data_IF_121215204326
#
_entry.id   IF_121215204326
#
_cell.length_a   1.000
_cell.length_b   1.000
_cell.length_c   1.000
_cell.angle_alpha   90.00
_cell.angle_beta   90.00
_cell.angle_gamma   90.00
#
_symmetry.space_group_name_H-M   'P 1'
#
loop_
_entity.id
_entity.type
_entity.pdbx_description
1 polymer ?
#
# COMPACT_ATOMS: atom_id res chain seq x y z
N UNK A 1 -53.85 20.80 -31.98
CA UNK A 1 -52.23 21.00 -31.58
C UNK A 1 -51.88 19.98 -30.60
N UNK A 2 -51.56 18.86 -30.85
CA UNK A 2 -50.84 18.32 -29.76
C UNK A 2 -49.50 17.86 -30.20
N UNK A 3 -48.32 17.80 -29.10
CA UNK A 3 -46.90 17.68 -29.71
C UNK A 3 -46.78 16.78 -28.76
N UNK A 4 -46.57 15.08 -29.32
CA UNK A 4 -45.92 14.10 -28.90
C UNK A 4 -44.42 14.30 -28.26
N UNK A 5 -44.44 14.51 -27.16
CA UNK A 5 -42.78 14.50 -26.58
C UNK A 5 -42.16 13.15 -26.30
N UNK A 6 -41.28 12.12 -27.14
CA UNK A 6 -40.44 11.87 -27.34
C UNK A 6 -39.26 11.49 -26.19
N UNK A 7 -39.35 10.90 -25.63
CA UNK A 7 -38.73 10.89 -23.96
C UNK A 7 -37.81 9.90 -24.24
N UNK A 8 -36.70 9.67 -24.87
CA UNK A 8 -35.92 8.28 -25.39
C UNK A 8 -35.22 8.32 -23.82
N UNK A 9 -35.51 7.54 -23.09
CA UNK A 9 -35.03 6.95 -21.74
C UNK A 9 -33.69 6.31 -22.53
N UNK A 10 -32.48 6.63 -22.39
CA UNK A 10 -31.36 5.96 -22.64
C UNK A 10 -31.03 5.25 -21.43
N UNK A 11 -31.24 3.96 -21.49
CA UNK A 11 -30.85 2.88 -20.40
C UNK A 11 -29.33 2.85 -20.38
N UNK A 12 -28.27 3.27 -19.62
CA UNK A 12 -26.82 3.30 -19.92
C UNK A 12 -27.05 2.17 -19.01
N UNK A 13 -26.53 0.42 -19.93
CA UNK A 13 -26.67 -0.64 -18.76
C UNK A 13 -24.78 -0.32 -18.40
N UNK A 14 -24.56 -0.37 -17.24
CA UNK A 14 -23.66 0.06 -16.50
C UNK A 14 -23.12 -1.37 -16.53
N UNK A 15 -22.21 -1.45 -17.80
CA UNK A 15 -21.47 -3.09 -17.94
C UNK A 15 -20.11 -2.76 -16.40
N UNK A 16 -20.87 -3.23 -15.68
CA UNK A 16 -19.73 -3.93 -14.03
C UNK A 16 -18.37 -4.88 -14.99
N UNK A 17 -17.78 -3.77 -14.97
CA UNK A 17 -16.43 -4.51 -15.42
C UNK A 17 -15.99 -5.21 -14.23
N UNK A 18 -16.27 -6.28 -13.87
CA UNK A 18 -15.15 -6.97 -12.97
C UNK A 18 -13.88 -7.14 -13.21
N UNK A 19 -13.11 -6.24 -12.97
CA UNK A 19 -11.80 -6.06 -12.62
C UNK A 19 -11.65 -7.65 -12.05
N UNK A 20 -11.20 -8.64 -12.36
CA UNK A 20 -10.41 -9.28 -12.52
C UNK A 20 -8.83 -9.46 -11.34
N UNK A 21 -9.78 -9.93 -9.98
CA UNK A 21 -8.60 -9.67 -8.89
C UNK A 21 -7.65 -9.87 -8.74
N UNK A 22 -6.38 -9.09 -8.96
CA UNK A 22 -5.22 -9.15 -9.22
C UNK A 22 -4.42 -10.31 -8.60
N UNK A 23 -4.96 -10.62 -7.27
CA UNK A 23 -4.23 -11.51 -6.28
C UNK A 23 -4.05 -13.19 -6.60
N UNK A 24 -4.52 -13.36 -7.97
CA UNK A 24 -4.67 -15.06 -8.47
C UNK A 24 -3.14 -15.23 -8.06
N UNK A 25 -1.95 -14.85 -8.48
CA UNK A 25 -0.67 -15.18 -8.85
C UNK A 25 -0.07 -15.13 -7.66
N UNK A 26 -0.49 -13.84 -6.49
CA UNK A 26 0.12 -13.62 -5.37
C UNK A 26 -1.08 -13.20 -4.30
N UNK A 27 -1.36 -14.59 -3.47
CA UNK A 27 -2.55 -14.19 -2.57
C UNK A 27 -2.04 -13.98 -1.53
N UNK A 28 -1.26 -13.73 -1.31
CA UNK A 28 -1.02 -13.51 0.22
C UNK A 28 -0.11 -12.10 -0.21
N UNK A 29 -0.02 -11.40 -0.92
CA UNK A 29 0.84 -9.89 -1.33
C UNK A 29 -0.33 -8.68 -0.94
N UNK A 30 -1.69 -8.73 -0.89
CA UNK A 30 -2.40 -8.02 -0.61
C UNK A 30 -3.49 -8.29 0.33
N UNK A 31 -3.44 -7.45 1.68
CA UNK A 31 -4.75 -7.47 2.91
C UNK A 31 -5.91 -7.06 2.50
N UNK A 32 -6.93 -7.24 2.58
CA UNK A 32 -8.37 -6.67 1.74
C UNK A 32 -8.42 -6.33 0.50
N UNK A 33 -8.99 -5.48 0.05
CA UNK A 33 -9.18 -4.69 -0.93
C UNK A 33 -8.81 -4.04 -1.65
N UNK A 34 -8.09 -4.19 -3.17
CA UNK A 34 -7.26 -3.03 -3.72
C UNK A 34 -7.82 -1.65 -4.42
N UNK A 35 -9.07 -1.77 -4.56
CA UNK A 35 -9.73 -0.42 -4.96
C UNK A 35 -9.44 -0.73 -6.56
N UNK A 36 -8.90 -1.39 -7.27
CA UNK A 36 -8.24 -1.21 -8.73
C UNK A 36 -7.02 0.02 -8.48
N UNK A 37 -6.45 0.35 -7.31
CA UNK A 37 -4.90 0.90 -7.57
C UNK A 37 -3.69 0.49 -7.88
N UNK A 38 -3.82 -1.28 -7.18
CA UNK A 38 -2.44 -1.95 -7.42
C UNK A 38 -2.72 -2.78 -8.81
N UNK A 39 -1.58 -3.03 -9.22
CA UNK A 39 -1.55 -4.43 -10.35
C UNK A 39 -0.97 -5.26 -10.19
N UNK A 40 -0.70 -6.28 -11.06
CA UNK A 40 -0.09 -7.13 -11.21
C UNK A 40 1.64 -7.25 -10.77
N UNK A 41 2.19 -5.93 -11.12
CA UNK A 41 4.03 -5.65 -10.77
C UNK A 41 3.69 -5.26 -9.65
N UNK A 42 2.76 -4.51 -9.07
CA UNK A 42 3.04 -4.02 -7.64
C UNK A 42 2.62 -4.97 -6.74
N UNK A 43 2.05 -6.57 -6.76
CA UNK A 43 1.91 -7.46 -6.04
C UNK A 43 3.22 -8.43 -6.37
N UNK A 44 3.69 -8.47 -7.24
CA UNK A 44 5.40 -9.01 -7.67
C UNK A 44 5.83 -8.52 -6.75
N UNK A 45 6.17 -7.18 -6.79
CA UNK A 45 7.39 -6.39 -6.04
C UNK A 45 7.97 -7.16 -4.63
N UNK A 46 6.61 -7.43 -4.26
CA UNK A 46 6.83 -7.78 -2.56
C UNK A 46 7.65 -8.96 -2.30
N UNK A 47 7.28 -10.08 -3.52
CA UNK A 47 8.01 -11.46 -3.45
C UNK A 47 9.52 -11.16 -4.15
N UNK A 48 10.12 -9.86 -3.96
CA UNK A 48 11.52 -9.49 -4.11
C UNK A 48 12.46 -9.86 -3.25
N UNK A 49 11.65 -9.57 -1.72
CA UNK A 49 11.78 -9.04 -0.70
C UNK A 49 12.04 -10.55 0.20
N UNK A 50 10.99 -11.27 0.40
CA UNK A 50 10.45 -12.51 1.04
C UNK A 50 9.70 -13.27 -0.06
N UNK A 51 9.17 -14.64 0.54
CA UNK A 51 8.35 -15.42 0.33
C UNK A 51 7.14 -14.95 0.57
N UNK A 52 5.90 -14.66 -0.49
CA UNK A 52 4.62 -14.93 0.16
C UNK A 52 4.17 -15.69 1.25
N UNK A 53 4.02 -15.51 2.58
CA UNK A 53 3.08 -16.01 3.36
C UNK A 53 2.09 -15.80 3.39
N UNK A 54 0.86 -16.55 4.35
CA UNK A 54 -0.63 -15.97 4.80
C UNK A 54 0.03 -14.35 5.64
N UNK A 55 -0.69 -13.73 6.06
CA UNK A 55 -0.09 -12.74 7.09
C UNK A 55 -0.48 -13.10 8.23
N UNK A 56 0.18 -13.31 9.09
CA UNK A 56 0.26 -13.68 10.19
C UNK A 56 0.65 -12.78 11.52
N UNK A 57 0.63 -12.54 13.13
CA UNK A 57 1.00 -11.55 13.67
C UNK A 57 2.87 -12.06 13.81
N UNK A 58 3.18 -13.10 13.19
CA UNK A 58 4.68 -13.96 13.51
C UNK A 58 5.60 -13.65 12.64
N UNK A 59 4.48 -12.85 11.04
CA UNK A 59 5.42 -12.96 9.82
C UNK A 59 5.82 -11.29 9.87
N UNK A 60 7.00 -11.39 10.35
CA UNK A 60 7.65 -9.74 10.31
C UNK A 60 8.27 -9.47 9.11
N UNK A 61 8.65 -10.42 8.28
CA UNK A 61 9.52 -9.85 7.01
C UNK A 61 8.61 -9.55 6.15
N UNK A 62 7.76 -10.33 5.74
CA UNK A 62 7.30 -10.17 4.19
C UNK A 62 6.63 -9.09 4.34
N UNK A 63 6.32 -8.29 3.19
CA UNK A 63 5.22 -6.50 3.35
C UNK A 63 4.44 -7.18 2.22
N UNK A 64 3.42 -6.46 2.82
CA UNK A 64 2.03 -6.35 2.20
C UNK A 64 1.23 -5.28 2.11
N UNK A 65 0.47 -5.14 0.83
CA UNK A 65 -0.76 -4.17 0.20
C UNK A 65 -2.08 -3.87 1.21
N UNK A 66 -1.87 -3.00 1.82
CA UNK A 66 -3.47 -2.62 2.36
C UNK A 66 -3.95 -1.19 1.88
N UNK A 67 -5.05 -1.20 1.35
CA UNK A 67 -5.67 0.04 1.15
C UNK A 67 -6.55 0.65 2.03
N UNK A 68 -6.62 1.96 1.97
CA UNK A 68 -7.31 2.68 3.00
C UNK A 68 -7.82 3.86 2.34
N UNK A 69 -9.07 4.34 2.97
CA UNK A 69 -9.78 5.91 2.25
C UNK A 69 -8.82 7.20 2.65
N UNK A 70 -8.33 7.54 1.89
CA UNK A 70 -7.18 8.87 1.65
C UNK A 70 -7.53 9.95 3.24
N UNK A 71 -9.25 9.95 3.08
CA UNK A 71 -9.86 10.99 4.03
C UNK A 71 -9.27 10.63 5.63
N UNK A 72 -8.85 9.16 5.80
CA UNK A 72 -8.46 8.62 7.08
C UNK A 72 -6.91 8.30 6.91
N UNK A 73 -6.13 9.36 6.35
CA UNK A 73 -5.02 9.16 6.05
C UNK A 73 -4.32 10.00 6.44
N UNK A 74 -3.19 10.07 7.22
CA UNK A 74 -2.26 11.21 7.49
C UNK A 74 -0.62 10.89 7.42
N UNK A 75 0.14 11.91 6.77
CA UNK A 75 0.99 11.73 6.96
C UNK A 75 2.26 13.11 8.27
N UNK A 76 2.62 12.23 8.89
CA UNK A 76 3.54 13.03 9.69
C UNK A 76 5.10 12.72 9.74
N UNK A 77 5.97 14.25 9.98
CA UNK A 77 7.28 14.07 9.81
C UNK A 77 7.56 13.83 12.07
N UNK A 78 7.36 12.94 12.05
CA UNK A 78 7.72 12.86 13.74
C UNK A 78 9.34 13.47 14.39
N UNK A 79 9.09 13.80 15.54
CA UNK A 79 10.57 14.38 15.71
C UNK A 79 11.14 13.75 16.18
N UNK A 80 12.78 13.33 15.84
CA UNK A 80 13.41 12.59 16.03
C UNK A 80 14.10 13.79 16.90
N UNK A 81 15.69 12.64 17.87
CA UNK A 81 16.11 13.89 18.56
C UNK A 81 17.53 14.07 17.81
N UNK A 82 17.97 15.45 17.74
CA UNK A 82 18.94 16.18 16.79
C UNK A 82 20.34 15.13 16.83
N UNK A 83 20.94 14.91 15.41
CA UNK A 83 21.83 14.64 15.05
C UNK A 83 22.89 15.70 15.34
N UNK A 84 24.35 15.59 16.29
CA UNK A 84 25.17 16.99 16.36
C UNK A 84 25.38 16.75 14.88
N UNK A 85 25.48 15.99 13.86
CA UNK A 85 26.06 16.15 12.28
C UNK A 85 25.73 15.99 11.42
N UNK A 86 24.35 15.60 11.49
CA UNK A 86 23.58 15.67 10.42
C UNK A 86 21.88 16.53 10.67
N UNK A 87 22.49 17.28 12.00
CA UNK A 87 21.14 18.32 12.26
C UNK A 87 19.71 17.71 12.99
N UNK A 88 18.40 18.41 12.39
CA UNK A 88 17.08 18.25 12.73
C UNK A 88 16.93 16.81 11.92
N UNK A 89 16.71 16.02 12.81
CA UNK A 89 15.95 14.49 11.87
C UNK A 89 14.52 14.29 12.60
N UNK A 90 13.58 13.22 11.61
CA UNK A 90 12.37 12.99 11.87
C UNK A 90 11.78 11.48 11.13
N UNK A 91 11.35 10.97 12.07
CA UNK A 91 10.90 9.79 11.37
C UNK A 91 9.73 10.16 10.56
N UNK A 92 9.19 9.40 8.96
CA UNK A 92 8.66 9.54 8.81
C UNK A 92 7.29 8.69 9.03
N UNK A 93 5.69 9.30 9.34
CA UNK A 93 4.99 8.07 9.60
C UNK A 93 3.40 8.05 8.75
N UNK A 94 2.97 7.08 8.16
CA UNK A 94 2.02 7.39 7.99
C UNK A 94 1.33 6.60 8.78
N UNK A 95 0.13 7.55 9.58
CA UNK A 95 -1.53 6.79 9.73
C UNK A 95 -1.95 6.27 9.00
N UNK A 96 -2.93 5.40 9.17
CA UNK A 96 -4.63 4.89 8.75
C UNK A 96 -4.81 4.69 9.45
N UNK A 97 -6.41 4.82 9.32
CA UNK A 97 -7.51 4.02 10.34
C UNK A 97 -8.69 3.83 9.33
N UNK A 98 -9.03 2.07 9.75
CA UNK A 98 -10.00 1.80 9.49
C UNK A 98 -10.90 1.27 10.50
N UNK A 99 -11.95 0.28 9.92
CA UNK A 99 -12.63 -0.26 11.20
C UNK A 99 -12.12 -1.51 11.78
N UNK A 100 -11.34 -1.85 11.67
CA UNK A 100 -9.87 -2.88 12.78
C UNK A 100 -9.00 -1.79 13.26
N UNK A 101 -8.88 -0.76 13.14
CA UNK A 101 -8.40 0.13 14.12
C UNK A 101 -7.14 1.24 13.41
N UNK A 102 -6.30 1.11 13.67
CA UNK A 102 -5.06 2.56 13.45
C UNK A 102 -3.69 1.71 13.11
N UNK A 103 -3.33 1.71 11.55
CA UNK A 103 -2.41 1.47 11.16
C UNK A 103 -1.04 2.50 11.16
N UNK A 104 -0.14 2.14 11.73
CA UNK A 104 1.06 3.08 11.54
C UNK A 104 2.31 2.49 10.48
N UNK A 105 2.99 3.38 9.35
CA UNK A 105 3.47 2.82 8.47
C UNK A 105 4.65 3.51 9.20
N UNK A 106 6.03 3.43 9.68
CA UNK A 106 7.01 4.07 9.71
C UNK A 106 8.44 3.45 9.10
N UNK A 107 9.36 4.88 8.73
CA UNK A 107 10.27 4.96 8.01
C UNK A 107 11.27 3.71 9.05
N UNK A 108 12.19 3.15 8.26
CA UNK A 108 13.26 2.25 9.48
C UNK A 108 14.35 3.10 9.86
N UNK A 109 14.29 4.51 9.36
CA UNK A 109 15.39 4.86 9.97
C UNK A 109 15.13 6.67 10.32
N UNK A 110 15.44 7.18 10.90
CA UNK A 110 15.42 8.89 10.93
C UNK A 110 15.73 9.20 9.74
N UNK A 111 15.33 10.47 8.87
CA UNK A 111 15.61 10.91 8.16
C UNK A 111 15.77 12.48 8.67
N UNK A 112 16.47 12.98 7.35
CA UNK A 112 16.73 14.55 7.55
C UNK A 112 15.31 15.52 7.50
N UNK A 113 14.99 16.23 8.15
CA UNK A 113 13.64 17.22 8.50
C UNK A 113 13.10 17.83 6.92
N UNK A 114 14.14 17.80 6.05
CA UNK A 114 13.88 18.95 4.89
C UNK A 114 13.70 17.63 3.96
N UNK A 115 13.79 16.68 3.97
CA UNK A 115 13.61 15.29 2.72
C UNK A 115 12.30 14.68 2.90
N UNK A 116 11.95 14.52 5.11
CA UNK A 116 10.84 13.84 5.23
C UNK A 116 9.70 15.32 4.51
N UNK A 117 9.64 16.36 4.75
CA UNK A 117 8.89 17.26 4.37
C UNK A 117 8.84 16.92 2.73
N UNK A 118 10.05 16.68 1.97
CA UNK A 118 9.13 16.73 0.54
C UNK A 118 8.92 15.58 0.40
N UNK A 119 8.97 14.65 1.17
CA UNK A 119 8.09 13.05 1.05
C UNK A 119 6.47 13.74 1.32
N UNK A 120 6.50 14.39 2.31
CA UNK A 120 4.97 14.74 2.27
C UNK A 120 3.97 15.52 1.28
N UNK A 121 5.08 16.42 0.85
CA UNK A 121 4.48 17.02 -0.38
C UNK A 121 4.11 16.27 -1.29
N UNK A 122 5.17 15.23 -1.45
CA UNK A 122 5.26 14.41 -2.58
C UNK A 122 3.73 13.56 -2.55
N UNK A 123 3.57 12.92 -1.25
CA UNK A 123 2.08 12.57 -0.65
C UNK A 123 0.74 13.21 -0.75
N UNK A 124 0.91 14.19 -0.11
CA UNK A 124 -0.23 15.13 -0.36
C UNK A 124 -0.82 15.63 -2.08
N UNK A 125 0.66 15.51 -2.54
CA UNK A 125 0.32 15.86 -4.56
C UNK A 125 -0.44 14.78 -5.19
N UNK A 126 0.22 13.53 -4.60
CA UNK A 126 -0.80 12.17 -4.76
C UNK A 126 -1.93 11.62 -4.71
N UNK A 127 -2.25 12.61 -3.15
CA UNK A 127 -3.40 11.70 -2.64
C UNK A 127 -4.50 12.64 -2.97
N UNK A 128 -4.38 14.17 -3.11
CA UNK A 128 -5.50 15.28 -3.70
C UNK A 128 -6.28 14.64 -4.37
N UNK A 129 -7.51 15.24 -4.21
CA UNK A 129 -8.56 14.73 -4.99
C UNK A 129 -8.56 12.96 -5.01
N UNK A 130 -8.50 12.00 -4.36
CA UNK A 130 -7.97 10.75 -4.40
C UNK A 130 -8.77 10.03 -3.36
N UNK A 131 -9.75 8.67 -3.39
CA UNK A 131 -10.23 8.07 -2.66
C UNK A 131 -10.14 7.35 -1.61
N UNK A 132 -8.91 6.82 -2.22
CA UNK A 132 -8.48 5.70 -1.82
C UNK A 132 -6.74 5.65 -2.35
N UNK A 133 -5.95 5.31 -0.81
CA UNK A 133 -4.25 5.00 -1.10
C UNK A 133 -3.99 3.70 -0.51
N UNK A 134 -3.28 3.07 -0.98
CA UNK A 134 -2.72 1.83 -1.07
C UNK A 134 -1.25 1.94 0.03
N UNK A 135 -0.49 1.18 0.64
CA UNK A 135 0.20 1.72 1.87
C UNK A 135 0.73 -0.09 1.22
N UNK A 136 2.54 -0.61 1.49
CA UNK A 136 3.26 -1.38 1.27
C UNK A 136 4.20 -1.72 2.81
N UNK A 137 3.92 -2.55 3.57
CA UNK A 137 4.76 -2.66 4.51
C UNK A 137 5.04 -3.93 5.43
N UNK A 138 6.08 -4.21 6.32
CA UNK A 138 6.06 -5.39 6.83
C UNK A 138 5.65 -5.07 8.43
N UNK A 139 5.17 -6.21 9.41
CA UNK A 139 4.72 -5.91 10.06
C UNK A 139 5.48 -6.06 11.18
N UNK A 140 5.41 -5.17 12.28
CA UNK A 140 6.34 -4.71 13.16
C UNK A 140 5.28 -5.49 14.82
N UNK A 141 4.57 -5.05 14.92
CA UNK A 141 3.78 -4.94 16.44
C UNK A 141 2.32 -4.58 16.06
N UNK A 142 1.27 -4.93 17.19
CA UNK A 142 0.14 -5.06 17.09
C UNK A 142 0.04 -4.50 19.00
N UNK A 143 -0.71 -3.39 19.60
CA UNK A 143 -0.49 -2.84 20.74
C UNK A 143 -2.17 -2.33 20.87
N UNK A 144 -3.25 -2.59 21.74
CA UNK A 144 -3.77 -1.94 22.38
C UNK A 144 -4.04 -0.51 22.68
N UNK A 145 -4.17 0.35 21.80
CA UNK A 145 -4.18 1.76 22.02
C UNK A 145 -4.84 2.49 23.42
N UNK A 146 -4.92 3.42 24.13
CA UNK A 146 -5.59 3.63 25.42
C UNK A 146 -7.04 3.82 25.33
N UNK A 147 -8.13 3.85 24.23
CA UNK A 147 -9.24 3.83 23.73
C UNK A 147 -9.66 2.29 23.33
N UNK A 148 -9.29 1.52 23.55
CA UNK A 148 -9.22 0.09 23.10
C UNK A 148 -9.55 -0.43 21.86
N UNK A 149 -9.12 0.54 21.06
CA UNK A 149 -8.64 0.43 19.77
C UNK A 149 -7.36 -0.15 19.50
N UNK A 150 -7.34 -1.07 18.75
CA UNK A 150 -6.08 -1.96 17.81
C UNK A 150 -4.80 -0.62 17.30
N UNK A 151 -3.80 -0.40 17.65
CA UNK A 151 -2.90 -0.03 16.74
C UNK A 151 -2.00 -0.75 16.61
N UNK A 152 -1.70 -0.87 15.05
CA UNK A 152 -0.80 -1.93 14.30
C UNK A 152 0.74 -1.15 13.20
N UNK A 153 1.72 -1.52 14.06
CA UNK A 153 2.73 -0.82 13.29
C UNK A 153 3.65 -1.51 12.42
N UNK A 154 3.99 -0.87 11.25
CA UNK A 154 4.80 -1.78 10.18
C UNK A 154 5.70 -0.83 9.98
N UNK A 155 6.69 -1.20 9.48
CA UNK A 155 7.50 -1.05 8.53
C UNK A 155 7.30 -0.19 7.40
N UNK A 156 7.66 1.34 6.78
CA UNK A 156 7.23 1.29 5.12
C UNK A 156 7.93 1.44 4.54
N UNK A 157 7.49 0.34 3.17
CA UNK A 157 8.30 0.21 2.19
C UNK A 157 7.99 1.28 1.25
N UNK A 158 6.41 1.11 1.04
CA UNK A 158 6.10 2.03 -0.26
C UNK A 158 4.60 2.58 0.14
N UNK A 159 3.86 3.58 -0.87
CA UNK A 159 2.61 3.82 -1.19
C UNK A 159 2.20 4.29 -2.66
N UNK A 160 1.13 3.92 -3.03
CA UNK A 160 0.29 4.05 -4.32
C UNK A 160 -1.14 4.55 -4.34
N UNK A 161 -0.98 5.21 -5.19
CA UNK A 161 -2.68 5.58 -5.87
C UNK A 161 -2.90 5.59 -7.56
N UNK A 162 -3.82 5.70 -7.56
CA UNK A 162 -4.13 5.93 -9.37
C UNK A 162 -3.08 7.19 -9.94
N UNK A 163 -2.66 7.71 -9.28
CA UNK A 163 -1.90 9.20 -9.70
C UNK A 163 -0.44 8.63 -10.01
N UNK A 164 0.41 7.67 -8.67
CA UNK A 164 1.20 7.53 -8.84
C UNK A 164 1.84 6.22 -7.74
N UNK A 165 2.84 6.47 -7.85
CA UNK A 165 4.22 5.11 -6.46
C UNK A 165 5.20 6.10 -5.79
N UNK A 166 5.15 6.38 -4.47
CA UNK A 166 6.55 6.45 -3.91
C UNK A 166 6.85 5.53 -2.94
N UNK A 167 8.33 5.10 -2.97
CA UNK A 167 8.88 4.20 -2.29
C UNK A 167 9.98 4.55 -1.37
N UNK A 168 10.21 3.74 -0.07
CA UNK A 168 11.69 4.37 0.37
C UNK A 168 12.68 4.40 0.75
N UNK A 169 12.81 3.06 -0.72
CA UNK A 169 13.93 2.70 -1.57
C UNK A 169 13.85 3.21 -2.68
N UNK A 170 15.17 3.55 -3.42
CA UNK A 170 15.28 4.02 -4.94
C UNK A 170 14.69 2.21 -5.35
N UNK A 171 13.33 2.06 -6.73
CA UNK A 171 12.91 1.35 -7.21
C UNK A 171 12.15 0.69 -6.53
N UNK A 172 11.91 1.09 -5.33
CA UNK A 172 10.19 0.07 -4.34
C UNK A 172 8.91 0.00 -5.09
N UNK A 173 9.12 0.89 -6.30
CA UNK A 173 7.79 1.30 -7.40
C UNK A 173 8.06 0.22 -8.82
N UNK A 174 8.77 -0.48 -8.76
CA UNK A 174 9.51 -0.74 -10.43
C UNK A 174 9.82 -2.06 -10.33
N UNK A 175 9.11 -2.83 -10.71
CA UNK A 175 9.42 -4.33 -11.12
C UNK A 175 10.72 -4.50 -11.88
N UNK A 176 10.70 -3.90 -12.74
CA UNK A 176 11.75 -3.71 -13.96
C UNK A 176 13.20 -3.54 -13.67
N UNK A 177 12.82 -2.15 -12.36
CA UNK A 177 13.88 -1.85 -11.47
C UNK A 177 14.74 -2.79 -10.71
N UNK A 178 13.65 -3.50 -9.75
CA UNK A 178 14.07 -4.49 -8.84
C UNK A 178 14.37 -6.20 -9.70
N UNK A 179 14.46 -6.11 -10.62
CA UNK A 179 14.75 -7.82 -11.37
C UNK A 179 16.23 -7.16 -12.07
N UNK A 180 16.37 -6.09 -12.40
CA UNK A 180 17.94 -5.74 -13.01
C UNK A 180 18.80 -5.24 -11.74
N UNK A 181 18.22 -5.32 -10.58
CA UNK A 181 19.08 -5.54 -9.45
C UNK A 181 19.00 -7.01 -8.81
N UNK A 182 18.50 -8.29 -9.21
CA UNK A 182 19.29 -9.02 -8.82
C UNK A 182 17.57 -9.78 -8.46
N UNK A 183 16.12 -8.73 -7.78
CA UNK A 183 15.47 -9.54 -7.77
C UNK A 183 14.66 -10.97 -9.36
N UNK A 184 14.46 -12.16 -8.47
CA UNK A 184 14.05 -13.76 -8.84
C UNK A 184 12.90 -13.66 -8.99
N UNK A 185 11.66 -13.08 -9.44
CA UNK A 185 10.37 -13.54 -9.11
C UNK A 185 10.20 -14.96 -9.29
N UNK A 186 10.35 -15.43 -8.00
CA UNK A 186 10.07 -16.65 -7.56
C UNK A 186 8.82 -16.86 -8.46
N UNK A 187 8.76 -18.00 -9.25
CA UNK A 187 7.71 -18.06 -9.78
C UNK A 187 6.66 -19.12 -8.98
N UNK A 188 6.08 -19.07 -8.10
CA UNK A 188 5.67 -19.92 -7.05
C UNK A 188 4.40 -19.77 -7.45
N UNK A 189 3.60 -19.28 -8.18
CA UNK A 189 2.09 -19.90 -9.03
C UNK A 189 1.98 -20.94 -9.70
N UNK A 190 3.01 -21.64 -10.04
CA UNK A 190 3.07 -23.05 -10.72
C UNK A 190 3.40 -24.13 -10.16
N UNK A 191 3.84 -23.95 -8.65
CA UNK A 191 4.23 -24.79 -7.49
C UNK A 191 2.99 -25.33 -6.85
N UNK A 192 2.00 -24.13 -6.50
CA UNK A 192 1.19 -25.01 -5.39
C UNK A 192 -0.09 -25.38 -5.82
N UNK A 193 -0.34 -25.16 -7.21
CA UNK A 193 -1.57 -25.69 -7.57
C UNK A 193 -1.52 -27.06 -8.64
N UNK A 194 -0.01 -27.54 -8.37
CA UNK A 194 0.34 -29.31 -8.77
C UNK A 194 -0.31 -29.86 -7.71
N UNK A 195 -0.42 -29.38 -6.46
CA UNK A 195 0.07 -30.31 -4.84
C UNK A 195 -1.71 -31.06 -4.05
N UNK A 196 -2.54 -30.62 -5.16
CA UNK A 196 -3.99 -30.99 -4.41
C UNK A 196 -4.74 -31.70 -5.45
N UNK A 197 -3.88 -33.21 -5.83
CA UNK A 197 -4.79 -34.54 -6.29
C UNK A 197 -4.26 -35.44 -5.81
N UNK A 198 -4.54 -35.72 -4.57
CA UNK A 198 -4.25 -37.16 -3.70
C UNK A 198 -5.48 -37.13 -2.58
#
# INVERSE_FOLDING_TARGET
MWKIVFFFAVIIAAASITMAAPSKNYPHSLIGEDFGILNEEDLAINTCTALPEPFSKDSISFPYWQCFETKYTNFLCDGGAPDPKEGPQAFMVFQASNKSGTHEYIARRPWELSECREFGMDYKKLTRNISHVCFSGSFISMKKDNADTPLTSWVFESFKTNKGCKAYFVGGCSLKYQIKHGCKIKEQSRLQFRGRTS
#
